data_IF_715217939804
#
_entry.id   IF_715217939804
#
_cell.length_a   1.000
_cell.length_b   1.000
_cell.length_c   1.000
_cell.angle_alpha   90.00
_cell.angle_beta   90.00
_cell.angle_gamma   90.00
#
_symmetry.space_group_name_H-M   'P 1'
#
loop_
_entity.id
_entity.type
_entity.pdbx_description
1 polymer ?
#
# COMPACT_ATOMS: atom_id res chain seq x y z
N UNK A 1 0.42 0.13 -8.19
CA UNK A 1 0.10 -1.25 -7.13
C UNK A 1 -0.85 -0.32 -5.82
N UNK A 2 -2.16 -0.99 -5.58
CA UNK A 2 -2.79 -0.44 -4.90
C UNK A 2 -2.44 -0.39 -3.10
N UNK A 3 -2.53 0.87 -2.70
CA UNK A 3 -1.60 0.81 -1.58
C UNK A 3 -3.01 0.93 -0.29
N UNK A 4 -3.30 -0.62 -0.17
CA UNK A 4 -4.72 -0.37 1.09
C UNK A 4 -3.81 0.10 2.51
N UNK A 5 -4.73 1.11 3.45
CA UNK A 5 -4.14 1.30 4.39
C UNK A 5 -3.96 0.17 5.54
N UNK A 6 -3.68 0.07 6.31
CA UNK A 6 -2.92 -0.64 7.40
C UNK A 6 -4.34 -1.45 7.97
N UNK A 7 -5.42 -0.81 8.36
CA UNK A 7 -6.71 -0.69 8.70
C UNK A 7 -7.88 -2.26 7.63
N UNK A 8 -7.16 -1.58 6.34
CA UNK A 8 -8.10 -2.19 5.41
C UNK A 8 -8.56 -3.91 5.67
N UNK A 9 -7.24 -5.00 6.26
CA UNK A 9 -7.15 -6.07 6.67
C UNK A 9 -8.26 -6.01 7.85
N UNK A 10 -7.86 -5.40 9.34
CA UNK A 10 -8.87 -5.61 10.00
C UNK A 10 -10.94 -5.09 9.49
N UNK A 11 -10.98 -4.17 8.52
CA UNK A 11 -12.08 -3.81 8.45
C UNK A 11 -12.90 -5.21 7.58
N UNK A 12 -11.99 -5.24 6.53
CA UNK A 12 -12.26 -6.38 5.61
C UNK A 12 -12.81 -8.17 6.63
N UNK A 13 -11.92 -7.92 7.33
CA UNK A 13 -12.35 -9.09 8.55
C UNK A 13 -13.44 -8.99 9.05
N UNK A 14 -13.70 -7.61 9.60
CA UNK A 14 -14.95 -7.04 10.42
C UNK A 14 -15.96 -7.25 9.61
N UNK A 15 -16.34 -6.82 8.24
CA UNK A 15 -17.58 -7.11 7.17
C UNK A 15 -17.55 -8.60 7.02
N UNK A 16 -17.10 -9.43 6.91
CA UNK A 16 -16.98 -10.53 6.37
C UNK A 16 -17.54 -11.49 7.92
N UNK A 17 -17.10 -10.80 9.21
CA UNK A 17 -17.93 -11.91 9.90
C UNK A 17 -19.53 -11.43 10.48
N UNK A 18 -19.93 -9.96 9.98
CA UNK A 18 -20.98 -8.99 10.42
C UNK A 18 -21.66 -10.05 9.38
N UNK A 19 -21.64 -10.02 7.95
CA UNK A 19 -22.17 -11.03 6.96
C UNK A 19 -22.60 -12.50 7.31
N UNK A 20 -21.24 -13.36 8.18
CA UNK A 20 -21.53 -14.26 8.75
C UNK A 20 -22.98 -14.24 9.20
N UNK A 21 -22.82 -13.74 10.51
CA UNK A 21 -23.99 -13.57 11.29
C UNK A 21 -25.27 -12.85 11.14
N UNK A 22 -25.32 -11.91 9.98
CA UNK A 22 -26.48 -12.10 9.45
C UNK A 22 -27.10 -13.03 8.81
N UNK A 23 -26.26 -13.72 8.15
CA UNK A 23 -26.99 -14.93 7.72
C UNK A 23 -27.14 -16.16 8.43
N UNK A 24 -26.13 -16.34 9.42
CA UNK A 24 -26.42 -17.05 10.24
C UNK A 24 -28.21 -16.81 11.45
N UNK A 25 -28.21 -15.95 11.57
CA UNK A 25 -29.60 -14.87 12.04
C UNK A 25 -30.85 -15.38 11.02
N UNK A 26 -30.75 -15.12 9.71
CA UNK A 26 -31.42 -15.29 8.98
C UNK A 26 -32.11 -16.77 9.02
N UNK A 27 -31.32 -17.43 8.69
CA UNK A 27 -31.47 -18.93 9.02
C UNK A 27 -31.78 -19.69 10.32
N UNK A 28 -31.33 -19.23 11.19
CA UNK A 28 -32.43 -19.45 12.58
C UNK A 28 -33.71 -19.06 12.08
N UNK A 29 -34.25 -17.60 12.23
CA UNK A 29 -35.40 -16.99 11.95
C UNK A 29 -36.50 -17.79 10.66
N UNK A 30 -35.28 -18.11 9.58
CA UNK A 30 -36.46 -19.21 8.79
C UNK A 30 -36.68 -20.51 9.09
N UNK A 31 -35.72 -21.26 9.68
CA UNK A 31 -35.78 -22.18 10.30
C UNK A 31 -35.02 -23.12 9.13
N UNK A 32 -34.74 -22.71 7.77
CA UNK A 32 -33.89 -23.28 6.53
C UNK A 32 -32.57 -22.99 6.09
N UNK A 33 -31.89 -23.80 6.49
CA UNK A 33 -30.30 -24.05 5.73
C UNK A 33 -30.55 -24.18 4.28
N UNK A 34 -31.73 -24.18 3.57
CA UNK A 34 -31.96 -24.16 2.17
C UNK A 34 -31.51 -22.76 1.50
N UNK A 35 -31.74 -21.82 2.37
CA UNK A 35 -31.74 -20.19 1.97
C UNK A 35 -30.16 -19.90 1.60
N UNK A 36 -28.90 -20.89 2.56
CA UNK A 36 -27.73 -20.80 1.95
C UNK A 36 -27.43 -20.95 0.99
N UNK A 37 -28.14 -21.59 0.24
CA UNK A 37 -27.90 -22.45 -1.54
C UNK A 37 -27.65 -20.99 -1.95
N UNK A 38 -26.79 -20.77 -3.37
CA UNK A 38 -26.93 -19.84 -4.60
C UNK A 38 -26.06 -18.36 -3.89
N UNK A 39 -26.47 -17.76 -3.58
CA UNK A 39 -25.86 -16.45 -3.47
C UNK A 39 -25.16 -16.02 -2.28
N UNK A 40 -26.45 -16.82 -1.02
CA UNK A 40 -25.87 -16.68 0.08
C UNK A 40 -24.76 -17.99 0.25
N UNK A 41 -24.40 -18.94 -0.69
CA UNK A 41 -22.66 -19.46 -0.66
C UNK A 41 -21.78 -19.01 -1.09
N UNK A 42 -22.17 -18.15 -2.16
CA UNK A 42 -20.91 -17.31 -2.58
C UNK A 42 -21.05 -15.97 -1.69
N UNK A 43 -21.72 -15.83 -1.30
CA UNK A 43 -21.41 -14.54 0.26
C UNK A 43 -20.43 -14.83 0.97
N UNK A 44 -20.49 -16.82 1.30
CA UNK A 44 -20.23 -17.18 2.47
C UNK A 44 -18.57 -17.39 1.95
N UNK A 45 -18.27 -17.79 0.35
CA UNK A 45 -16.52 -18.32 0.14
C UNK A 45 -15.82 -16.70 -0.04
N UNK A 46 -16.76 -16.19 -0.56
CA UNK A 46 -15.97 -14.07 -0.29
C UNK A 46 -15.79 -13.98 1.04
N UNK A 47 -16.58 -14.34 2.10
CA UNK A 47 -16.46 -13.87 3.53
C UNK A 47 -14.88 -14.64 4.24
N UNK A 48 -14.71 -15.83 3.40
CA UNK A 48 -13.92 -16.82 3.91
C UNK A 48 -12.79 -16.30 3.27
N UNK A 49 -12.71 -15.56 2.06
CA UNK A 49 -10.93 -15.48 1.32
C UNK A 49 -10.84 -13.81 1.75
N UNK A 50 -12.02 -13.08 2.23
CA UNK A 50 -11.63 -11.81 3.22
C UNK A 50 -11.25 -11.93 4.24
N UNK A 51 -11.15 -13.55 5.34
CA UNK A 51 -11.00 -13.59 6.26
C UNK A 51 -9.55 -13.79 6.01
N UNK A 52 -9.30 -14.78 5.32
CA UNK A 52 -7.68 -15.08 4.94
C UNK A 52 -7.25 -13.67 4.44
N UNK A 53 -7.69 -12.82 3.94
CA UNK A 53 -6.86 -11.69 2.98
C UNK A 53 -6.05 -11.20 3.95
N UNK A 54 -4.32 -10.78 3.68
CA UNK A 54 -3.63 -10.42 4.19
C UNK A 54 -3.49 -8.79 3.24
N UNK A 55 -2.43 -7.99 3.78
CA UNK A 55 -2.26 -7.24 2.75
C UNK A 55 -0.30 -7.15 2.71
N UNK A 56 -0.10 -7.73 2.24
CA UNK A 56 1.31 -8.21 1.95
C UNK A 56 2.13 -6.99 1.68
N UNK A 57 3.01 -6.66 2.05
CA UNK A 57 4.29 -6.07 2.13
C UNK A 57 4.97 -5.83 0.83
N UNK A 58 4.41 -5.37 -0.36
CA UNK A 58 5.88 -5.82 -0.81
C UNK A 58 6.88 -4.85 -0.91
N UNK A 59 8.04 -5.84 -1.06
CA UNK A 59 9.57 -5.27 -1.18
C UNK A 59 10.35 -5.46 -2.39
N UNK A 60 10.27 -4.42 -3.39
CA UNK A 60 10.62 -4.07 -4.59
C UNK A 60 12.69 -4.39 -4.67
N UNK A 61 12.67 -5.24 -5.25
CA UNK A 61 14.86 -5.26 -4.88
C UNK A 61 15.15 -4.31 -6.06
N UNK A 62 15.17 -2.95 -5.74
CA UNK A 62 15.91 -2.31 -6.62
C UNK A 62 17.48 -2.15 -6.77
N UNK A 63 17.69 -1.58 -8.09
CA UNK A 63 19.52 -1.37 -8.11
C UNK A 63 19.73 -0.86 -6.85
N UNK A 64 21.52 -1.16 -6.91
CA UNK A 64 21.50 -0.58 -5.93
C UNK A 64 22.18 1.10 -5.69
N UNK A 65 22.56 1.17 -4.40
CA UNK A 65 22.48 2.78 -4.30
C UNK A 65 23.24 3.46 -5.17
N UNK A 66 24.58 2.92 -5.17
CA UNK A 66 25.82 3.72 -5.85
C UNK A 66 25.51 3.98 -7.77
N UNK A 67 24.20 3.33 -8.10
CA UNK A 67 23.55 3.60 -9.28
C UNK A 67 23.08 4.86 -9.86
N UNK A 68 22.55 5.68 -8.34
CA UNK A 68 21.21 6.54 -8.84
C UNK A 68 22.14 8.08 -8.00
N UNK A 69 22.43 8.92 -9.24
CA UNK A 69 22.82 10.43 -9.60
C UNK A 69 21.90 11.15 -8.49
N UNK A 70 20.76 11.62 -9.90
CA UNK A 70 20.14 12.13 -9.01
C UNK A 70 19.08 12.23 -8.54
N UNK A 71 18.44 12.99 -7.57
CA UNK A 71 17.87 13.08 -6.77
C UNK A 71 16.59 14.83 -6.44
N UNK A 72 15.19 14.44 -7.29
CA UNK A 72 14.64 15.59 -6.89
C UNK A 72 13.80 15.82 -5.72
N UNK A 73 13.58 16.65 -5.24
CA UNK A 73 12.93 16.87 -3.83
C UNK A 73 12.31 18.07 -3.73
N UNK A 74 10.82 17.45 -3.61
CA UNK A 74 9.64 18.13 -3.64
C UNK A 74 8.73 18.39 -2.65
N UNK A 75 9.44 19.53 -1.85
CA UNK A 75 8.95 19.27 -0.27
C UNK A 75 7.34 20.07 -0.88
N UNK A 76 6.65 20.67 -1.42
CA UNK A 76 4.92 20.89 -1.52
C UNK A 76 4.21 19.87 -1.42
N UNK A 77 4.81 18.67 -1.87
CA UNK A 77 4.11 17.27 -2.15
C UNK A 77 4.79 16.16 -1.24
N UNK A 78 6.00 16.93 -0.52
CA UNK A 78 6.53 15.33 0.44
C UNK A 78 6.57 14.28 -0.08
N UNK A 79 7.69 14.60 -1.36
CA UNK A 79 7.68 13.97 -2.03
C UNK A 79 9.52 13.54 -2.77
N UNK A 80 10.07 12.54 -3.11
CA UNK A 80 11.88 12.47 -3.23
C UNK A 80 11.32 11.53 -3.97
N UNK A 81 12.31 12.16 -5.28
CA UNK A 81 12.29 11.27 -6.55
C UNK A 81 14.11 10.95 -7.05
N UNK A 82 14.34 9.27 -6.69
CA UNK A 82 15.64 9.38 -7.01
C UNK A 82 15.84 9.00 -8.36
N UNK A 83 16.56 9.14 -9.47
CA UNK A 83 16.56 8.56 -10.82
C UNK A 83 18.23 8.50 -11.09
N UNK A 84 18.30 7.55 -12.45
CA UNK A 84 19.65 7.76 -12.87
C UNK A 84 19.68 8.90 -13.83
N UNK A 85 21.09 8.73 -14.52
CA UNK A 85 21.00 9.21 -16.03
C UNK A 85 19.94 9.26 -16.99
N UNK A 86 18.90 8.70 -16.99
CA UNK A 86 17.83 8.89 -17.57
C UNK A 86 16.43 8.73 -16.64
N UNK A 87 16.29 9.54 -17.07
CA UNK A 87 14.52 9.94 -16.04
C UNK A 87 13.80 9.40 -15.93
N UNK A 88 13.53 8.04 -16.80
CA UNK A 88 12.79 6.98 -16.64
C UNK A 88 12.81 5.77 -15.92
N UNK A 89 14.43 5.97 -14.86
CA UNK A 89 15.01 4.35 -14.18
C UNK A 89 14.93 5.32 -12.76
N UNK A 90 14.52 4.82 -12.31
CA UNK A 90 14.17 5.44 -11.00
C UNK A 90 13.26 4.93 -9.91
N UNK A 91 12.82 5.80 -8.62
CA UNK A 91 11.86 5.48 -7.80
C UNK A 91 11.31 6.79 -7.26
N UNK A 92 10.01 6.47 -6.43
CA UNK A 92 9.79 7.92 -6.27
C UNK A 92 9.24 7.65 -4.72
N UNK A 93 9.53 8.02 -3.76
CA UNK A 93 8.77 7.92 -2.56
C UNK A 93 7.99 9.12 -1.84
N UNK A 94 6.97 9.12 -1.66
CA UNK A 94 6.22 9.83 -1.08
C UNK A 94 5.61 9.93 0.20
N UNK A 95 5.54 10.29 1.22
CA UNK A 95 5.76 11.03 2.82
C UNK A 95 4.38 11.53 2.52
N UNK A 96 3.67 11.11 4.11
CA UNK A 96 2.68 11.72 4.54
C UNK A 96 2.97 12.63 6.25
N UNK A 97 4.31 12.36 6.56
CA UNK A 97 5.03 12.92 7.01
C UNK A 97 6.33 14.03 7.24
N UNK A 98 6.39 15.46 7.35
CA UNK A 98 7.73 16.05 6.56
C UNK A 98 8.82 15.72 7.77
N UNK A 99 8.07 15.15 9.09
CA UNK A 99 9.50 14.30 10.19
C UNK A 99 9.93 13.30 9.15
N UNK A 100 9.09 12.32 8.34
CA UNK A 100 9.75 10.64 7.95
C UNK A 100 10.35 11.64 6.63
N UNK A 101 9.53 12.63 5.66
CA UNK A 101 10.87 12.90 4.64
C UNK A 101 12.05 13.51 5.28
N UNK A 102 12.08 14.44 6.14
CA UNK A 102 13.07 15.10 6.21
C UNK A 102 14.50 13.80 6.45
N UNK A 103 13.76 12.55 7.24
CA UNK A 103 15.05 11.39 8.21
C UNK A 103 15.31 10.78 7.00
N UNK A 104 14.46 10.54 6.31
CA UNK A 104 14.63 9.72 4.86
C UNK A 104 15.40 10.59 3.78
N UNK A 105 15.48 12.10 3.48
CA UNK A 105 16.47 12.60 3.26
C UNK A 105 17.55 12.85 3.27
N UNK A 106 17.63 13.09 4.55
CA UNK A 106 18.83 12.87 5.61
C UNK A 106 19.85 11.39 5.39
N UNK A 107 18.72 10.34 5.38
CA UNK A 107 19.25 9.00 4.73
C UNK A 107 19.85 8.28 3.87
N UNK A 108 18.85 9.66 3.04
CA UNK A 108 19.67 9.21 1.56
C UNK A 108 20.81 10.17 1.14
N UNK A 109 21.36 11.40 1.50
CA UNK A 109 22.74 11.76 1.92
C UNK A 109 23.51 11.40 2.54
N UNK A 110 23.40 10.08 3.43
CA UNK A 110 23.91 8.60 3.66
C UNK A 110 24.52 7.51 3.01
N UNK A 111 23.61 7.08 1.76
CA UNK A 111 23.75 6.13 0.77
C UNK A 111 23.70 6.68 -0.39
N UNK A 112 23.73 7.24 -0.94
CA UNK A 112 24.13 7.89 -2.46
C UNK A 112 25.52 8.40 -2.74
N UNK A 113 26.06 8.21 -3.45
CA UNK A 113 27.53 8.32 -4.25
C UNK A 113 27.27 10.09 -3.73
N UNK A 114 28.35 10.17 -3.11
CA UNK A 114 28.94 12.07 -2.89
C UNK A 114 29.15 13.17 -4.69
N UNK A 115 29.03 12.23 -5.57
CA UNK A 115 28.51 13.05 -6.73
C UNK A 115 26.69 12.61 -7.33
N UNK A 116 26.33 12.81 -6.20
CA UNK A 116 24.83 12.76 -6.45
C UNK A 116 24.05 14.29 -6.48
N UNK A 117 23.52 14.57 -6.91
CA UNK A 117 22.69 15.97 -7.16
C UNK A 117 21.63 15.94 -6.75
N UNK A 118 21.65 16.87 -5.54
CA UNK A 118 19.95 17.22 -5.35
C UNK A 118 19.36 18.19 -5.47
N UNK A 119 18.16 18.11 -6.34
CA UNK A 119 17.64 19.77 -6.52
C UNK A 119 16.28 19.42 -6.11
N UNK A 120 16.01 20.57 -5.82
CA UNK A 120 14.60 20.92 -5.12
C UNK A 120 14.09 21.39 -6.34
N UNK A 121 12.73 20.86 -6.70
CA UNK A 121 11.69 21.63 -7.91
C UNK A 121 10.77 20.65 -7.33
N UNK A 122 9.74 21.17 -7.88
CA UNK A 122 7.90 20.94 -8.05
C UNK A 122 8.32 19.77 -9.07
N UNK A 123 7.80 18.66 -8.90
CA UNK A 123 7.98 17.96 -9.74
C UNK A 123 6.17 17.61 -10.78
N UNK A 124 6.98 18.18 -11.89
CA UNK A 124 5.77 18.52 -12.87
C UNK A 124 5.19 16.97 -13.39
N UNK A 125 4.27 16.43 -12.86
CA UNK A 125 3.70 14.71 -13.60
C UNK A 125 3.35 15.06 -15.40
#
# INVERSE_FOLDING_TARGET
YLHYPDFASSFFKGIAIFVMLVFGFVAILTGSLLFLVGPVAMAFIAAIKLLNWENPIHHEQSLPWGEYNFVTVDRKRLMIITHRTDVTLGFEARFQHEVLFNKYLSFLHTVLPSTAEFTEKAWKW
#
